data_IF_178035926177
#
_entry.id   IF_178035926177
#
_cell.length_a   1.000
_cell.length_b   1.000
_cell.length_c   1.000
_cell.angle_alpha   90.00
_cell.angle_beta   90.00
_cell.angle_gamma   90.00
#
_symmetry.space_group_name_H-M   'P 1'
#
loop_
_entity.id
_entity.type
_entity.pdbx_description
1 polymer ?
#
# COMPACT_ATOMS: atom_id res chain seq x y z
N UNK A 1 25.33 18.14 15.95
CA UNK A 1 25.08 17.64 14.50
C UNK A 1 24.79 18.94 13.86
N UNK A 2 25.90 19.44 13.04
CA UNK A 2 25.66 20.22 11.80
C UNK A 2 24.38 20.30 10.79
N UNK A 3 23.92 21.61 10.76
CA UNK A 3 23.01 21.51 9.40
C UNK A 3 23.76 21.97 8.07
N UNK A 4 23.24 21.91 6.82
CA UNK A 4 23.85 22.09 5.65
C UNK A 4 23.99 23.58 5.35
N UNK A 5 25.50 24.33 5.01
CA UNK A 5 25.77 25.66 4.64
C UNK A 5 25.22 26.48 3.64
N UNK A 6 24.44 25.64 2.62
CA UNK A 6 23.71 25.61 1.12
C UNK A 6 22.16 26.99 1.58
N UNK A 7 23.01 28.16 1.24
CA UNK A 7 21.55 28.97 1.00
C UNK A 7 21.12 29.00 -0.38
N UNK A 8 20.38 28.73 -0.92
CA UNK A 8 19.13 28.64 -2.10
C UNK A 8 19.34 30.41 -2.80
N UNK A 9 18.59 30.54 -3.88
CA UNK A 9 18.86 31.41 -4.80
C UNK A 9 17.49 32.60 -4.27
N UNK A 10 16.36 31.59 -2.96
CA UNK A 10 15.14 32.25 -2.73
C UNK A 10 16.33 33.54 -1.79
N UNK A 11 17.44 32.93 -0.96
CA UNK A 11 18.07 33.24 0.00
C UNK A 11 17.42 32.61 1.37
N UNK A 12 16.92 31.39 1.22
CA UNK A 12 16.40 30.53 2.54
C UNK A 12 17.74 29.57 2.37
N UNK A 13 18.20 29.16 4.11
CA UNK A 13 19.27 28.32 4.35
C UNK A 13 18.50 26.62 4.33
N UNK A 14 19.16 25.27 3.93
CA UNK A 14 18.72 24.27 3.34
C UNK A 14 18.52 23.74 4.90
N UNK A 15 17.73 23.09 5.83
CA UNK A 15 17.96 22.67 7.33
C UNK A 15 18.14 21.32 6.87
N UNK A 16 18.26 20.41 5.82
CA UNK A 16 19.04 19.24 6.06
C UNK A 16 20.29 19.39 7.25
N UNK A 17 20.47 18.02 7.54
CA UNK A 17 21.81 17.68 7.76
C UNK A 17 22.53 17.69 7.12
N UNK A 18 24.19 17.99 7.71
CA UNK A 18 25.45 17.81 6.54
C UNK A 18 26.04 16.49 6.61
N UNK A 19 26.70 16.01 5.83
CA UNK A 19 27.28 14.97 5.97
C UNK A 19 28.38 14.81 7.04
N UNK A 20 28.80 13.89 7.84
CA UNK A 20 30.16 13.63 8.52
C UNK A 20 31.08 14.44 8.08
N UNK A 21 32.10 15.15 8.91
CA UNK A 21 33.38 16.01 7.97
C UNK A 21 33.14 16.63 6.88
N UNK A 22 31.75 17.42 6.79
CA UNK A 22 31.35 17.87 5.70
C UNK A 22 30.47 19.33 6.16
N UNK A 23 30.56 20.18 5.58
CA UNK A 23 29.61 21.05 5.64
C UNK A 23 28.40 21.44 4.90
N UNK A 24 27.96 20.35 4.37
CA UNK A 24 26.78 20.15 3.05
C UNK A 24 25.73 19.16 3.49
N UNK A 25 24.86 18.97 3.07
CA UNK A 25 23.77 17.88 2.86
C UNK A 25 24.12 16.84 1.68
N UNK A 26 23.92 15.36 1.84
CA UNK A 26 23.67 14.89 0.42
C UNK A 26 23.45 15.21 -1.19
N UNK A 27 22.04 16.31 -0.84
CA UNK A 27 22.21 17.18 -1.74
C UNK A 27 22.56 18.11 -2.43
N UNK A 28 23.38 19.17 -1.57
CA UNK A 28 24.20 19.91 -1.99
C UNK A 28 25.72 19.28 -2.33
N UNK A 29 25.82 18.50 -1.91
CA UNK A 29 27.42 17.81 -2.24
C UNK A 29 27.78 17.69 -3.71
N UNK A 30 28.74 18.19 -4.04
CA UNK A 30 29.13 17.97 -5.48
C UNK A 30 29.59 17.16 -6.17
N UNK A 31 30.20 16.33 -5.40
CA UNK A 31 30.88 14.77 -5.57
C UNK A 31 29.37 13.81 -5.37
N UNK A 32 28.28 14.00 -5.07
CA UNK A 32 27.57 13.37 -4.83
C UNK A 32 26.40 13.47 -5.69
N UNK A 33 26.50 14.72 -6.71
CA UNK A 33 25.25 14.70 -7.85
C UNK A 33 24.84 13.85 -8.06
N UNK A 34 25.47 13.07 -9.08
CA UNK A 34 25.05 11.81 -9.52
C UNK A 34 24.19 10.68 -8.67
N UNK A 35 25.01 10.25 -7.41
CA UNK A 35 23.84 9.71 -6.94
C UNK A 35 22.77 9.84 -5.97
N UNK A 36 22.68 11.57 -5.83
CA UNK A 36 21.53 12.02 -5.73
C UNK A 36 19.92 11.98 -6.82
N UNK A 37 20.48 12.20 -7.69
CA UNK A 37 19.67 12.15 -8.92
C UNK A 37 19.05 10.65 -8.69
N UNK A 38 20.01 9.81 -8.90
CA UNK A 38 19.82 8.29 -8.89
C UNK A 38 18.14 7.62 -7.76
N UNK A 39 18.87 7.90 -7.15
CA UNK A 39 18.56 8.25 -5.32
C UNK A 39 17.15 8.90 -5.77
N UNK A 40 16.75 9.56 -5.90
CA UNK A 40 15.56 10.25 -6.71
C UNK A 40 14.83 9.54 -7.45
N UNK A 41 15.59 9.58 -9.09
CA UNK A 41 14.93 8.35 -9.33
C UNK A 41 14.00 7.31 -9.26
N UNK A 42 15.27 6.93 -8.84
CA UNK A 42 14.43 5.12 -7.26
C UNK A 42 13.12 5.53 -7.53
N UNK A 43 13.32 6.78 -6.26
CA UNK A 43 12.20 6.74 -5.06
C UNK A 43 10.68 7.19 -6.30
N UNK A 44 10.87 7.99 -7.16
CA UNK A 44 9.79 8.20 -8.08
C UNK A 44 9.59 7.28 -9.12
N UNK A 45 10.19 5.64 -9.26
CA UNK A 45 9.97 4.70 -10.15
C UNK A 45 9.35 4.35 -9.10
N UNK A 46 9.89 3.66 -7.77
CA UNK A 46 8.79 2.91 -6.92
C UNK A 46 7.72 3.81 -6.05
N UNK A 47 7.23 5.18 -6.23
CA UNK A 47 5.76 5.30 -6.13
C UNK A 47 5.25 5.09 -7.32
N UNK A 48 5.37 4.62 -7.87
CA UNK A 48 4.56 3.28 -9.33
C UNK A 48 3.66 2.60 -8.40
N UNK A 49 3.19 2.74 -7.37
CA UNK A 49 2.00 1.83 -6.81
C UNK A 49 0.60 1.80 -8.03
N UNK A 50 1.02 3.41 -8.59
CA UNK A 50 -0.46 4.15 -9.02
C UNK A 50 -0.49 3.16 -10.69
N UNK A 51 -1.66 2.46 -11.06
CA UNK A 51 -2.01 1.70 -12.41
C UNK A 51 -1.82 0.35 -12.33
N UNK A 52 -1.90 -0.24 -11.34
CA UNK A 52 -2.30 -1.75 -10.65
C UNK A 52 -3.99 -1.83 -11.02
N UNK A 53 -4.56 -1.12 -11.35
CA UNK A 53 -5.67 -1.39 -11.02
C UNK A 53 -6.32 -2.21 -12.09
N UNK A 54 -6.96 -3.29 -11.93
CA UNK A 54 -7.31 -4.21 -13.21
C UNK A 54 -9.01 -3.78 -12.92
N UNK A 55 -9.47 -4.41 -14.05
CA UNK A 55 -10.95 -4.31 -13.96
C UNK A 55 -11.48 -4.98 -12.21
N UNK A 56 -12.88 -4.58 -12.40
CA UNK A 56 -13.85 -4.69 -11.36
C UNK A 56 -13.56 -6.28 -11.15
N UNK A 57 -13.52 -6.71 -9.88
CA UNK A 57 -13.74 -8.34 -9.73
C UNK A 57 -15.15 -8.79 -8.52
N UNK A 58 -16.63 -9.33 -9.23
CA UNK A 58 -17.23 -9.39 -8.80
C UNK A 58 -16.98 -10.67 -7.53
N UNK A 59 -17.38 -10.84 -6.89
CA UNK A 59 -17.53 -11.57 -5.78
C UNK A 59 -18.60 -12.78 -4.83
N UNK A 60 -19.34 -13.61 -5.13
CA UNK A 60 -20.66 -13.35 -4.74
C UNK A 60 -20.75 -14.81 -3.90
N UNK A 61 -19.87 -15.72 -3.65
CA UNK A 61 -19.22 -16.90 -2.90
C UNK A 61 -17.99 -16.63 -2.42
N UNK A 62 -18.24 -17.40 -1.20
CA UNK A 62 -17.06 -17.97 -0.74
C UNK A 62 -15.69 -19.00 -2.13
N UNK A 63 -16.38 -19.15 -2.91
CA UNK A 63 -15.76 -20.12 -3.96
C UNK A 63 -14.43 -19.12 -4.96
N UNK A 64 -15.84 -18.21 -5.12
CA UNK A 64 -15.07 -16.93 -5.59
C UNK A 64 -13.97 -16.21 -4.75
N UNK A 65 -13.78 -16.30 -3.58
CA UNK A 65 -12.93 -15.28 -2.81
C UNK A 65 -11.51 -16.32 -2.84
N UNK A 66 -11.61 -17.57 -3.13
CA UNK A 66 -10.59 -18.78 -2.85
C UNK A 66 -9.76 -18.51 -4.45
N UNK A 67 -11.05 -18.61 -5.36
CA UNK A 67 -10.13 -18.41 -6.66
C UNK A 67 -9.40 -17.47 -7.23
N UNK A 68 -9.79 -16.33 -6.42
CA UNK A 68 -9.20 -14.66 -6.66
C UNK A 68 -8.46 -14.79 -5.68
N UNK A 69 -8.04 -15.40 -4.78
CA UNK A 69 -6.86 -15.70 -3.77
C UNK A 69 -5.02 -16.16 -4.59
N UNK A 70 -6.47 -17.48 -4.93
CA UNK A 70 -5.22 -18.26 -5.90
C UNK A 70 -4.60 -17.37 -7.04
N UNK A 71 -5.36 -16.35 -7.73
CA UNK A 71 -4.71 -15.66 -8.78
C UNK A 71 -3.64 -14.36 -7.92
N UNK A 72 -4.02 -13.59 -6.88
CA UNK A 72 -3.13 -13.22 -5.94
C UNK A 72 -2.11 -13.47 -5.57
N UNK A 73 -2.06 -14.36 -5.11
CA UNK A 73 -0.81 -15.54 -4.41
C UNK A 73 -0.09 -15.55 -5.69
N UNK A 74 -0.50 -16.09 -6.82
CA UNK A 74 0.45 -16.46 -8.15
C UNK A 74 1.03 -15.11 -8.58
N UNK A 75 0.22 -13.84 -8.47
CA UNK A 75 0.47 -12.81 -8.67
C UNK A 75 1.84 -12.13 -8.05
N UNK A 76 1.30 -12.26 -7.03
CA UNK A 76 2.68 -11.65 -6.02
C UNK A 76 3.82 -12.58 -5.87
N UNK A 77 3.56 -14.00 -6.20
CA UNK A 77 4.89 -15.04 -5.88
C UNK A 77 5.95 -14.69 -7.65
N UNK A 78 4.84 -14.22 -8.72
CA UNK A 78 5.85 -14.06 -9.82
C UNK A 78 6.43 -12.92 -10.00
N UNK A 79 5.97 -11.44 -9.02
CA UNK A 79 6.63 -10.07 -9.27
C UNK A 79 5.66 -9.39 -10.03
N UNK A 80 4.54 -9.70 -10.17
CA UNK A 80 3.49 -9.09 -11.20
C UNK A 80 2.76 -8.38 -10.69
N UNK A 81 2.25 -8.41 -9.28
CA UNK A 81 1.72 -7.26 -8.73
C UNK A 81 3.35 -7.29 -6.80
N UNK A 82 2.70 -6.05 -6.65
CA UNK A 82 3.49 -5.87 -5.49
C UNK A 82 2.78 -6.55 -4.36
N UNK A 83 3.85 -7.21 -3.03
CA UNK A 83 3.80 -7.86 -2.09
C UNK A 83 2.63 -7.07 -1.16
N UNK A 84 2.38 -5.60 -0.83
CA UNK A 84 1.66 -5.07 -0.21
C UNK A 84 0.37 -4.58 -0.82
N UNK A 85 0.30 -5.18 -2.17
CA UNK A 85 -1.51 -5.21 -2.84
C UNK A 85 -1.61 -6.36 -2.44
N UNK A 86 -1.06 -7.40 -2.39
CA UNK A 86 -1.28 -9.20 -2.49
C UNK A 86 -1.94 -8.75 -0.60
N UNK A 87 -1.09 -8.42 0.34
CA UNK A 87 -1.61 -8.27 1.74
C UNK A 87 -2.68 -7.12 1.74
N UNK A 88 -2.74 -6.40 1.40
CA UNK A 88 -4.04 -5.52 1.27
C UNK A 88 -5.54 -6.19 0.66
N UNK A 89 -5.16 -7.08 -0.85
CA UNK A 89 -6.28 -7.94 -0.82
C UNK A 89 -6.78 -9.64 -0.14
N UNK A 90 -5.92 -9.58 0.46
CA UNK A 90 -6.09 -11.15 1.62
C UNK A 90 -6.73 -10.39 2.61
N UNK A 91 -6.51 -9.22 3.00
CA UNK A 91 -7.36 -9.03 4.50
C UNK A 91 -8.75 -8.36 4.03
N UNK A 92 -8.95 -8.05 2.75
CA UNK A 92 -10.04 -7.39 2.17
C UNK A 92 -11.01 -9.07 2.10
N UNK A 93 -10.50 -9.76 1.34
CA UNK A 93 -11.37 -11.09 1.33
C UNK A 93 -11.68 -11.36 2.35
N UNK A 94 -10.67 -11.54 3.60
CA UNK A 94 -10.72 -12.25 5.13
C UNK A 94 -12.28 -11.28 5.60
N UNK A 95 -12.37 -10.04 5.09
CA UNK A 95 -13.53 -9.15 6.24
C UNK A 95 -14.57 -9.59 5.00
N UNK A 96 -14.52 -9.74 3.67
CA UNK A 96 -15.74 -10.33 2.79
C UNK A 96 -16.40 -11.51 3.20
N UNK A 97 -15.41 -12.77 4.14
CA UNK A 97 -16.04 -14.16 3.79
C UNK A 97 -16.53 -13.96 5.47
N UNK A 98 -15.89 -13.04 6.11
CA UNK A 98 -16.87 -12.88 7.84
C UNK A 98 -17.94 -12.05 7.84
N UNK A 99 -18.01 -11.07 6.70
CA UNK A 99 -19.53 -10.65 6.49
C UNK A 99 -20.59 -11.16 5.93
N UNK A 100 -19.97 -12.38 5.05
CA UNK A 100 -20.68 -13.17 4.21
C UNK A 100 -21.05 -14.80 5.13
N UNK A 101 -20.43 -14.60 5.70
CA UNK A 101 -20.94 -15.76 6.79
C UNK A 101 -22.25 -14.81 7.80
N UNK A 102 -21.79 -13.84 8.55
CA UNK A 102 -22.57 -13.49 9.27
C UNK A 102 -24.28 -13.34 8.44
N UNK A 103 -23.75 -12.97 7.23
CA UNK A 103 -25.40 -12.68 6.47
C UNK A 103 -25.88 -13.92 6.34
N UNK A 104 -25.23 -15.17 5.81
CA UNK A 104 -25.91 -16.53 6.05
C UNK A 104 -26.53 -16.82 7.36
N UNK A 105 -26.01 -16.34 8.40
CA UNK A 105 -26.31 -16.76 9.80
C UNK A 105 -27.48 -16.06 9.86
N UNK A 106 -27.74 -14.86 9.31
CA UNK A 106 -28.76 -13.88 9.69
C UNK A 106 -30.26 -14.50 8.71
N UNK A 107 -29.74 -14.67 7.48
CA UNK A 107 -30.98 -15.33 6.73
C UNK A 107 -31.49 -16.70 7.25
N UNK A 108 -30.35 -17.70 7.61
CA UNK A 108 -31.08 -18.90 8.14
C UNK A 108 -31.67 -18.84 9.78
N UNK A 109 -31.31 -18.12 10.13
CA UNK A 109 -32.14 -17.72 11.61
C UNK A 109 -33.65 -17.31 11.38
N UNK A 110 -33.35 -15.85 10.14
CA UNK A 110 -35.13 -15.76 9.88
C UNK A 110 -35.53 -16.73 9.43
N UNK A 111 -34.67 -17.98 8.29
CA UNK A 111 -35.98 -19.00 7.32
C UNK A 111 -36.12 -19.97 8.72
N UNK A 112 -35.32 -19.94 9.78
CA UNK A 112 -35.82 -21.11 10.62
C UNK A 112 -36.53 -20.44 11.97
N UNK A 113 -37.30 -18.67 11.41
CA UNK A 113 -38.07 -18.61 12.26
C UNK A 113 -37.40 -18.15 13.92
N UNK A 114 -36.14 -17.93 14.16
CA UNK A 114 -35.27 -17.68 15.25
C UNK A 114 -34.86 -15.79 15.47
N UNK A 115 -35.73 -15.01 14.12
CA UNK A 115 -35.29 -13.78 13.92
C UNK A 115 -35.87 -13.38 15.35
N UNK A 116 -34.69 -12.42 15.61
CA UNK A 116 -35.05 -11.64 16.82
C UNK A 116 -36.45 -10.24 16.53
N UNK A 117 -37.51 -10.83 17.48
CA UNK A 117 -38.20 -9.58 17.32
C UNK A 117 -37.76 -8.72 18.37
N UNK A 118 -37.78 -7.65 17.56
CA UNK A 118 -36.83 -6.41 17.87
C UNK A 118 -38.08 -5.92 18.64
N UNK A 119 -38.06 -5.77 19.90
CA UNK A 119 -39.08 -5.02 20.95
C UNK A 119 -38.33 -3.57 20.97
N UNK A 120 -39.63 -2.71 20.92
CA UNK A 120 -38.71 -1.24 20.80
C UNK A 120 -38.19 -0.50 22.10
#
# INVERSE_FOLDING_TARGET
MNTCSYIGKDGHKCKARSIKGTSLCYWHTPKLKQSNILASSKGGQNRRLQGAYGDSVELRTPRDVQKFLSGVINAVWTGKIPVQVGTSMGFMTKCWLDAYKESEHDENAIKLGLGRFATE
#
